data_IF_263923903489
#
_entry.id   IF_263923903489
#
_cell.length_a   1.000
_cell.length_b   1.000
_cell.length_c   1.000
_cell.angle_alpha   90.00
_cell.angle_beta   90.00
_cell.angle_gamma   90.00
#
_symmetry.space_group_name_H-M   'P 1'
#
loop_
_entity.id
_entity.type
_entity.pdbx_description
1 polymer ?
#
# COMPACT_ATOMS: atom_id res chain seq x y z
N UNK A 1 -35.79 68.60 0.23
CA UNK A 1 -34.99 68.44 1.20
C UNK A 1 -34.33 66.74 1.60
N UNK A 2 -33.34 66.59 1.26
CA UNK A 2 -32.55 65.47 1.57
C UNK A 2 -32.76 64.15 1.66
N UNK A 3 -32.61 63.33 0.60
CA UNK A 3 -31.60 61.98 0.91
C UNK A 3 -32.65 61.28 1.66
N UNK A 4 -32.00 59.61 0.89
CA UNK A 4 -31.02 59.35 0.28
C UNK A 4 -30.79 57.77 0.42
N UNK A 5 -30.90 57.15 -0.70
CA UNK A 5 -30.03 55.29 -0.20
C UNK A 5 -31.13 54.62 -0.10
N UNK A 6 -30.72 53.19 -0.32
CA UNK A 6 -29.99 52.46 -1.32
C UNK A 6 -30.45 51.16 -1.12
N UNK A 7 -30.73 50.69 -2.84
CA UNK A 7 -30.73 49.46 -3.24
C UNK A 7 -29.80 48.82 -2.85
N UNK A 8 -29.75 47.81 -1.65
CA UNK A 8 -28.81 46.45 -1.39
C UNK A 8 -29.16 45.50 -2.15
N UNK A 9 -28.39 45.46 -3.46
CA UNK A 9 -27.98 44.17 -4.33
C UNK A 9 -27.76 43.45 -3.11
N UNK A 10 -28.32 42.15 -2.75
CA UNK A 10 -27.35 41.22 -2.41
C UNK A 10 -26.96 40.29 -3.24
N UNK A 11 -25.38 40.64 -3.74
CA UNK A 11 -24.98 39.32 -4.68
C UNK A 11 -24.76 38.50 -3.84
N UNK A 12 -25.18 37.18 -3.57
CA UNK A 12 -24.70 35.99 -3.18
C UNK A 12 -23.87 35.39 -3.93
N UNK A 13 -22.34 35.57 -3.60
CA UNK A 13 -21.21 34.65 -4.34
C UNK A 13 -21.35 33.48 -4.27
N UNK A 14 -21.97 32.73 -5.06
CA UNK A 14 -22.19 30.94 -4.60
C UNK A 14 -20.62 30.74 -5.40
N UNK A 15 -19.71 30.68 -4.03
CA UNK A 15 -18.38 29.87 -4.05
C UNK A 15 -18.81 28.50 -3.82
N UNK A 16 -19.57 28.36 -5.04
CA UNK A 16 -19.20 26.58 -4.95
C UNK A 16 -18.29 26.05 -4.96
N UNK A 17 -17.42 25.41 -3.31
CA UNK A 17 -16.49 25.15 -3.31
C UNK A 17 -16.25 23.58 -4.47
N UNK A 18 -15.76 23.97 -5.42
CA UNK A 18 -15.21 22.67 -6.58
C UNK A 18 -14.10 21.90 -5.42
N UNK A 19 -15.20 21.18 -4.58
CA UNK A 19 -14.69 19.67 -4.46
C UNK A 19 -14.24 18.60 -5.27
N UNK A 20 -13.30 18.61 -6.43
CA UNK A 20 -13.16 17.53 -6.78
C UNK A 20 -12.70 16.34 -6.10
N UNK A 21 -13.58 15.20 -6.15
CA UNK A 21 -13.73 14.54 -4.79
C UNK A 21 -12.31 13.38 -5.33
N UNK A 22 -12.11 13.74 -6.68
CA UNK A 22 -10.81 12.15 -7.20
C UNK A 22 -9.97 12.77 -7.04
N UNK A 23 -9.00 13.37 -5.97
CA UNK A 23 -7.76 13.42 -5.99
C UNK A 23 -7.48 12.68 -4.36
N UNK A 24 -8.10 12.50 -3.61
CA UNK A 24 -7.95 11.58 -2.72
C UNK A 24 -7.63 9.81 -2.66
N UNK A 25 -6.75 10.02 -3.55
CA UNK A 25 -6.15 8.18 -3.77
C UNK A 25 -5.87 7.68 -2.16
N UNK A 26 -6.43 7.74 -0.96
CA UNK A 26 -5.98 7.14 -0.28
C UNK A 26 -4.86 5.72 -0.39
N UNK A 27 -3.79 6.04 0.16
CA UNK A 27 -2.62 5.49 0.16
C UNK A 27 -2.97 4.16 0.21
N UNK A 28 -3.18 2.91 0.05
CA UNK A 28 -3.95 1.62 0.55
C UNK A 28 -3.03 1.40 1.58
N UNK A 29 -4.07 1.48 3.18
CA UNK A 29 -3.31 1.32 4.53
C UNK A 29 -3.14 -0.21 4.02
N UNK A 30 -1.24 -0.14 4.45
CA UNK A 30 -0.38 -1.10 4.75
C UNK A 30 -0.42 -1.86 5.88
N UNK A 31 -1.86 -1.84 6.85
CA UNK A 31 -2.21 -2.36 7.88
C UNK A 31 -2.08 -4.09 8.32
N UNK A 32 -1.20 -4.46 9.64
CA UNK A 32 -1.23 -5.68 9.77
C UNK A 32 -2.29 -6.50 10.29
N UNK A 33 -2.86 -7.07 9.50
CA UNK A 33 -4.61 -7.83 9.39
C UNK A 33 -4.15 -9.61 10.78
N UNK A 34 -2.96 -9.58 10.15
CA UNK A 34 -2.71 -11.09 10.85
C UNK A 34 -1.30 -11.35 10.89
N UNK A 35 -1.22 -11.32 12.49
CA UNK A 35 0.27 -11.19 12.59
C UNK A 35 0.40 -13.09 12.44
N UNK A 36 1.74 -13.53 11.94
CA UNK A 36 1.85 -15.14 11.74
C UNK A 36 3.02 -15.38 12.23
N UNK A 37 4.17 -14.80 12.40
CA UNK A 37 5.60 -15.62 12.52
C UNK A 37 5.85 -14.65 13.17
N UNK A 38 6.03 -14.04 14.10
CA UNK A 38 6.43 -12.46 15.11
C UNK A 38 7.79 -12.64 15.04
N UNK A 39 8.81 -13.73 14.80
CA UNK A 39 10.11 -13.79 14.40
C UNK A 39 10.89 -13.98 12.77
N UNK A 40 10.01 -13.66 11.81
CA UNK A 40 10.29 -13.90 10.65
C UNK A 40 11.27 -12.17 10.49
N UNK A 41 12.18 -12.95 10.39
CA UNK A 41 13.51 -11.84 9.68
C UNK A 41 13.80 -12.21 8.11
N UNK A 42 14.24 -11.52 6.97
CA UNK A 42 14.55 -11.89 6.12
C UNK A 42 15.85 -11.08 5.50
N UNK A 43 16.74 -11.87 5.44
CA UNK A 43 18.52 -11.86 5.08
C UNK A 43 19.11 -11.44 3.57
N UNK A 44 20.03 -10.87 3.44
CA UNK A 44 20.36 -10.24 1.99
C UNK A 44 20.30 -11.28 1.20
N UNK A 45 20.53 -12.47 1.40
CA UNK A 45 20.55 -13.88 0.70
C UNK A 45 19.44 -14.14 0.33
N UNK A 46 18.02 -13.93 0.66
CA UNK A 46 16.84 -14.92 1.12
C UNK A 46 16.37 -13.37 -0.11
N UNK A 47 16.63 -11.91 0.05
CA UNK A 47 16.47 -11.15 -0.81
C UNK A 47 16.56 -11.46 -2.10
N UNK A 48 17.68 -11.86 -2.31
CA UNK A 48 18.50 -11.99 -3.62
C UNK A 48 18.01 -13.09 -4.14
N UNK A 49 17.12 -14.02 -3.71
CA UNK A 49 17.09 -15.24 -4.24
C UNK A 49 15.56 -14.82 -4.72
N UNK A 50 14.91 -13.65 -4.23
CA UNK A 50 13.73 -13.29 -4.45
C UNK A 50 13.57 -12.68 -6.16
N UNK A 51 14.52 -11.75 -6.20
CA UNK A 51 14.91 -11.03 -6.77
C UNK A 51 15.33 -11.99 -8.48
N UNK A 52 15.51 -13.32 -8.27
CA UNK A 52 16.03 -14.13 -8.90
C UNK A 52 14.61 -14.82 -9.30
N UNK A 53 13.79 -14.86 -8.68
CA UNK A 53 12.29 -15.58 -9.07
C UNK A 53 11.56 -15.01 -9.65
N UNK A 54 11.22 -16.12 -10.96
CA UNK A 54 9.69 -15.91 -11.73
C UNK A 54 8.98 -15.13 -11.38
N UNK A 55 8.11 -13.91 -11.96
CA UNK A 55 6.54 -13.78 -11.75
C UNK A 55 6.24 -14.47 -12.24
N UNK A 56 4.73 -15.15 -11.52
CA UNK A 56 4.01 -16.57 -11.46
C UNK A 56 4.24 -17.72 -10.81
N UNK A 57 5.43 -17.70 -10.17
CA UNK A 57 5.91 -18.82 -9.93
C UNK A 57 4.95 -18.89 -8.53
N UNK A 58 4.82 -20.31 -7.66
CA UNK A 58 3.71 -20.58 -6.96
C UNK A 58 4.08 -20.11 -5.86
N UNK A 59 3.27 -19.49 -4.77
CA UNK A 59 3.27 -18.97 -3.38
C UNK A 59 4.57 -19.96 -2.43
N UNK A 60 4.05 -21.06 -2.75
CA UNK A 60 4.52 -22.31 -1.36
C UNK A 60 6.31 -22.10 -2.27
N UNK A 61 6.67 -21.89 -3.46
CA UNK A 61 8.17 -21.63 -3.89
C UNK A 61 8.67 -20.29 -3.61
N UNK A 62 7.96 -19.23 -3.43
CA UNK A 62 8.40 -18.12 -2.46
C UNK A 62 9.05 -18.31 -1.50
N UNK A 63 7.57 -19.54 -0.20
CA UNK A 63 8.04 -19.34 0.90
C UNK A 63 8.82 -20.47 1.46
N UNK A 64 9.32 -21.73 0.46
CA UNK A 64 10.46 -22.59 0.66
C UNK A 64 11.83 -21.38 1.09
N UNK A 65 11.93 -20.36 0.94
CA UNK A 65 13.22 -19.72 1.14
C UNK A 65 13.08 -18.44 1.69
N UNK A 66 11.84 -17.70 1.71
CA UNK A 66 11.35 -16.73 3.19
C UNK A 66 10.54 -17.10 4.00
N UNK A 67 10.17 -18.21 4.31
CA UNK A 67 9.38 -19.10 5.26
C UNK A 67 7.98 -18.49 5.70
N UNK A 68 7.20 -18.47 6.74
CA UNK A 68 6.15 -18.10 7.00
C UNK A 68 6.86 -16.01 6.80
N UNK A 69 5.48 -15.49 6.67
CA UNK A 69 5.85 -13.95 6.55
C UNK A 69 5.80 -13.50 8.36
N UNK A 70 6.13 -12.02 8.95
CA UNK A 70 5.67 -11.17 9.89
C UNK A 70 4.42 -11.63 9.99
N UNK A 71 3.45 -10.69 8.77
CA UNK A 71 2.35 -10.68 8.67
C UNK A 71 1.44 -10.61 7.69
N UNK A 72 0.29 -11.29 7.37
CA UNK A 72 -0.59 -10.77 6.30
C UNK A 72 -1.04 -9.74 6.56
N UNK A 73 -1.04 -8.54 5.36
CA UNK A 73 -1.30 -7.22 5.44
C UNK A 73 -2.67 -7.37 4.75
N UNK A 74 -3.56 -6.30 5.39
CA UNK A 74 -4.81 -5.76 4.31
C UNK A 74 -4.14 -5.91 2.74
N UNK A 75 -4.98 -6.21 1.49
CA UNK A 75 -4.93 -6.80 0.57
C UNK A 75 -4.77 -5.54 -0.33
N UNK A 76 -4.53 -5.14 -0.94
CA UNK A 76 -4.31 -4.13 -1.95
C UNK A 76 -3.88 -4.10 -3.66
N UNK A 77 -2.83 -3.22 -4.30
CA UNK A 77 -2.59 -3.39 -5.48
C UNK A 77 -1.59 -3.26 -5.81
N UNK A 78 -0.71 -4.02 -6.61
CA UNK A 78 0.50 -3.82 -7.44
C UNK A 78 0.56 -2.46 -8.07
N UNK A 79 1.79 -1.98 -8.54
CA UNK A 79 2.06 -0.63 -9.44
C UNK A 79 1.25 -0.61 -10.86
N UNK A 80 1.17 -1.89 -11.01
CA UNK A 80 -0.01 -1.69 -12.49
C UNK A 80 -1.56 -1.34 -11.78
N UNK A 81 -1.82 -1.33 -10.30
CA UNK A 81 -3.31 -1.24 -9.94
C UNK A 81 -3.79 -2.25 -9.96
N UNK A 82 -3.43 -3.33 -10.14
CA UNK A 82 -4.27 -4.93 -10.13
C UNK A 82 -4.15 -5.46 -8.67
N UNK A 83 -5.52 -6.15 -8.12
CA UNK A 83 -5.40 -6.77 -6.97
C UNK A 83 -4.52 -7.49 -6.93
N UNK A 84 -3.84 -7.52 -5.23
CA UNK A 84 -2.71 -8.04 -4.80
C UNK A 84 -3.24 -8.36 -3.36
N UNK A 85 -3.02 -10.11 -2.82
CA UNK A 85 -2.48 -10.37 -1.40
C UNK A 85 -0.80 -9.58 -0.96
N UNK A 86 -1.16 -9.36 0.11
CA UNK A 86 0.42 -9.01 0.61
C UNK A 86 0.60 -9.50 1.97
N UNK A 87 2.23 -9.99 1.64
CA UNK A 87 2.58 -10.47 2.83
C UNK A 87 4.02 -9.54 3.25
N UNK A 88 4.04 -9.41 4.88
CA UNK A 88 5.38 -8.35 4.98
C UNK A 88 6.24 -9.96 5.90
N UNK A 89 7.81 -9.13 5.52
CA UNK A 89 8.67 -9.62 6.43
C UNK A 89 9.67 -8.52 6.59
N UNK A 90 10.02 -8.51 7.62
CA UNK A 90 11.30 -7.22 7.73
C UNK A 90 12.40 -8.26 7.84
N UNK A 91 13.25 -7.26 7.21
CA UNK A 91 14.57 -6.51 6.78
C UNK A 91 15.78 -7.14 7.98
N UNK A 92 16.57 -8.20 7.99
CA UNK A 92 17.37 -8.32 9.23
C UNK A 92 18.33 -7.37 9.59
N UNK A 93 18.58 -7.06 8.04
CA UNK A 93 19.86 -5.84 8.24
C UNK A 93 19.43 -3.94 8.13
N UNK A 94 17.83 -4.07 7.53
CA UNK A 94 17.93 -2.97 7.76
C UNK A 94 16.42 -3.35 8.75
N UNK A 95 15.96 -2.82 10.01
CA UNK A 95 14.91 -3.30 10.81
C UNK A 95 13.56 -2.51 10.78
N UNK A 96 13.96 -0.73 9.79
CA UNK A 96 12.78 -0.28 9.65
C UNK A 96 12.28 0.13 8.16
N UNK A 97 12.67 -1.28 7.28
CA UNK A 97 11.85 -1.54 6.27
C UNK A 97 11.22 -2.75 6.08
N UNK A 98 9.83 -3.24 5.77
CA UNK A 98 9.73 -4.32 5.25
C UNK A 98 9.95 -4.39 4.03
N UNK A 99 10.29 -5.85 3.55
CA UNK A 99 9.98 -6.24 1.94
C UNK A 99 8.34 -7.12 1.96
N UNK A 100 7.92 -6.41 1.28
CA UNK A 100 6.43 -6.52 1.03
C UNK A 100 6.43 -7.77 -0.27
N UNK A 101 6.00 -8.86 -0.08
CA UNK A 101 5.94 -9.84 -0.98
C UNK A 101 4.28 -9.47 -1.63
N UNK A 102 3.81 -9.68 -3.08
CA UNK A 102 2.76 -9.67 -3.43
C UNK A 102 2.17 -10.79 -3.96
N UNK A 103 1.16 -11.40 -3.90
CA UNK A 103 0.14 -12.37 -4.46
C UNK A 103 -0.98 -12.25 -5.24
N UNK A 104 -1.45 -12.85 -6.08
CA UNK A 104 -2.48 -12.97 -6.96
C UNK A 104 -3.00 -14.70 -7.11
N UNK A 105 -3.89 -14.90 -5.72
CA UNK A 105 -3.97 -16.22 -5.14
C UNK A 105 -2.62 -16.90 -4.95
N UNK A 106 -2.49 -17.75 -5.90
CA UNK A 106 -1.47 -18.73 -5.23
C UNK A 106 -0.35 -18.58 -5.78
N UNK A 107 -0.22 -17.47 -6.80
CA UNK A 107 0.90 -16.90 -7.73
C UNK A 107 1.90 -16.08 -7.26
N UNK A 108 3.14 -15.51 -7.06
CA UNK A 108 3.76 -14.54 -7.29
C UNK A 108 3.66 -13.87 -8.23
N UNK A 109 3.44 -12.07 -7.74
CA UNK A 109 3.23 -11.16 -8.83
C UNK A 109 4.25 -9.72 -8.38
N UNK A 110 4.79 -9.88 -7.51
CA UNK A 110 6.20 -8.86 -7.52
C UNK A 110 6.14 -8.51 -6.09
N UNK A 111 7.72 -7.17 -5.80
CA UNK A 111 7.50 -7.30 -4.56
C UNK A 111 7.53 -5.63 -4.65
N UNK A 112 7.74 -4.89 -2.93
CA UNK A 112 7.75 -3.93 -2.91
C UNK A 112 8.74 -3.60 -1.57
N UNK A 113 9.49 -2.13 -1.35
CA UNK A 113 9.70 -1.73 0.23
C UNK A 113 9.25 -1.04 0.76
N UNK A 114 8.73 -1.60 2.25
CA UNK A 114 7.85 0.03 2.80
C UNK A 114 8.79 0.09 4.05
N UNK A 115 8.32 1.25 4.31
CA UNK A 115 8.98 2.15 5.54
C UNK A 115 8.00 1.79 6.56
N UNK A 116 8.46 1.09 7.73
CA UNK A 116 7.95 1.01 9.02
C UNK A 116 7.31 2.25 9.43
#
# INVERSE_FOLDING_TARGET
MVAGGSVLALAALLISPNINPDQAQEAEAFTCIRQEQPKSLVSRDQVKKLLDTDLQAPKATVQEFLHAPYCVLSPGKTEAGLPAEREAYPLEFDPQTWLVVLYDGDRYVGYDFRFR
#
